data_IF_992842699202
#
_entry.id   IF_992842699202
#
_cell.length_a   1.000
_cell.length_b   1.000
_cell.length_c   1.000
_cell.angle_alpha   90.00
_cell.angle_beta   90.00
_cell.angle_gamma   90.00
#
_symmetry.space_group_name_H-M   'P 1'
#
loop_
_entity.id
_entity.type
_entity.pdbx_description
1 polymer ?
#
# COMPACT_ATOMS: atom_id res chain seq x y z
N UNK A 1 -46.39 -30.07 -20.71
CA UNK A 1 -46.53 -28.96 -19.57
C UNK A 1 -46.81 -30.47 -18.57
N UNK A 2 -46.00 -30.67 -17.33
CA UNK A 2 -46.51 -31.32 -16.91
C UNK A 2 -47.32 -31.95 -15.55
N UNK A 3 -47.88 -32.39 -15.56
CA UNK A 3 -48.72 -32.58 -14.27
C UNK A 3 -48.06 -32.77 -13.21
N UNK A 4 -49.07 -31.57 -12.46
CA UNK A 4 -48.47 -31.93 -10.93
C UNK A 4 -49.35 -33.28 -10.45
N UNK A 5 -48.13 -34.23 -9.36
CA UNK A 5 -49.02 -35.17 -8.72
C UNK A 5 -48.50 -34.97 -7.14
N UNK A 6 -49.48 -35.00 -6.10
CA UNK A 6 -49.46 -34.37 -4.54
C UNK A 6 -49.64 -35.92 -4.47
N UNK A 7 -48.65 -36.11 -3.02
CA UNK A 7 -49.15 -37.20 -2.07
C UNK A 7 -48.46 -36.87 -1.03
N UNK A 8 -49.31 -36.69 0.44
CA UNK A 8 -48.79 -36.82 1.86
C UNK A 8 -49.16 -38.01 2.44
N UNK A 9 -48.39 -38.55 3.43
CA UNK A 9 -48.61 -39.37 4.48
C UNK A 9 -47.12 -38.75 5.84
N UNK A 10 -47.83 -39.20 6.76
CA UNK A 10 -47.23 -38.73 7.63
C UNK A 10 -46.27 -40.04 9.07
N UNK A 11 -45.63 -39.40 9.85
CA UNK A 11 -45.07 -39.62 11.08
C UNK A 11 -44.83 -41.26 11.38
N UNK A 12 -43.55 -41.04 12.38
CA UNK A 12 -42.88 -41.19 13.32
C UNK A 12 -41.73 -41.80 13.97
N UNK A 13 -42.03 -40.99 14.72
CA UNK A 13 -40.81 -40.20 16.06
C UNK A 13 -39.45 -41.64 16.37
N UNK A 14 -38.19 -41.32 16.18
CA UNK A 14 -37.69 -41.71 17.80
C UNK A 14 -36.66 -40.07 18.19
N UNK A 15 -36.59 -40.01 19.60
CA UNK A 15 -35.88 -38.57 20.44
C UNK A 15 -35.02 -39.59 20.50
N UNK A 16 -34.06 -38.50 20.32
CA UNK A 16 -32.72 -38.26 22.26
C UNK A 16 -31.79 -37.22 21.89
N UNK A 17 -32.01 -36.26 21.70
CA UNK A 17 -30.55 -35.46 23.02
C UNK A 17 -29.60 -35.00 22.35
N UNK A 18 -29.43 -33.52 22.39
CA UNK A 18 -28.66 -33.44 23.10
C UNK A 18 -27.36 -32.37 22.68
N UNK A 19 -27.42 -31.04 22.26
CA UNK A 19 -25.84 -29.98 22.19
C UNK A 19 -26.10 -28.62 21.01
N UNK A 20 -26.88 -27.87 21.66
CA UNK A 20 -26.71 -26.70 21.00
C UNK A 20 -25.35 -26.08 21.58
N UNK A 21 -24.93 -25.46 20.49
CA UNK A 21 -23.87 -24.39 20.87
C UNK A 21 -22.80 -24.77 21.26
N UNK A 22 -21.34 -24.68 21.06
CA UNK A 22 -20.17 -24.67 21.38
C UNK A 22 -19.28 -25.15 20.35
N UNK A 23 -19.41 -23.46 19.54
CA UNK A 23 -18.29 -23.87 18.26
C UNK A 23 -17.46 -22.66 19.02
N UNK A 24 -17.42 -22.36 20.40
CA UNK A 24 -16.38 -20.98 20.73
C UNK A 24 -14.89 -21.61 20.42
N UNK A 25 -14.68 -21.10 19.52
CA UNK A 25 -13.67 -20.84 19.09
C UNK A 25 -12.87 -19.80 19.45
N UNK A 26 -12.07 -20.57 20.63
CA UNK A 26 -11.45 -19.43 21.41
C UNK A 26 -9.94 -18.58 20.41
N UNK A 27 -10.57 -17.55 19.17
CA UNK A 27 -9.71 -16.74 18.78
C UNK A 27 -9.38 -15.72 19.70
N UNK A 28 -8.52 -16.05 20.80
CA UNK A 28 -7.78 -15.10 20.93
C UNK A 28 -6.53 -15.01 19.78
N UNK A 29 -7.63 -14.02 19.04
CA UNK A 29 -6.56 -13.66 18.06
C UNK A 29 -5.63 -12.63 18.51
N UNK A 30 -4.40 -12.76 18.57
CA UNK A 30 -3.37 -11.44 19.35
C UNK A 30 -3.75 -10.56 18.21
N UNK A 31 -4.89 -9.41 18.54
CA UNK A 31 -5.12 -8.34 17.70
C UNK A 31 -4.05 -7.96 17.50
N UNK A 32 -3.37 -8.23 15.80
CA UNK A 32 -2.47 -7.54 15.23
C UNK A 32 -1.95 -6.58 15.47
N UNK A 33 -1.12 -6.26 16.50
CA UNK A 33 -0.37 -4.97 16.64
C UNK A 33 -0.33 -3.82 15.80
N UNK A 34 -0.44 -2.49 15.65
CA UNK A 34 -0.21 -1.15 14.85
C UNK A 34 0.47 -0.58 15.71
N UNK A 35 1.66 -0.22 15.44
CA UNK A 35 2.69 1.07 15.98
C UNK A 35 1.83 2.37 16.04
N UNK A 36 1.45 2.82 17.60
CA UNK A 36 0.98 3.97 17.53
C UNK A 36 1.75 5.22 16.61
N UNK A 37 2.63 5.31 16.62
CA UNK A 37 3.27 6.08 15.26
C UNK A 37 2.78 6.41 13.78
N UNK A 38 2.09 5.11 13.67
CA UNK A 38 1.63 5.10 12.46
C UNK A 38 0.49 5.89 12.49
N UNK A 39 -0.04 6.41 10.86
CA UNK A 39 -1.59 7.18 11.32
C UNK A 39 -2.58 6.61 10.54
N UNK A 40 -2.99 5.00 11.19
CA UNK A 40 -3.49 4.28 11.56
C UNK A 40 -4.49 3.65 12.18
N UNK A 41 -5.71 3.51 12.85
CA UNK A 41 -6.31 3.77 13.76
C UNK A 41 -6.41 1.87 14.19
N UNK A 42 -5.95 1.16 13.04
CA UNK A 42 -6.31 -0.11 13.00
C UNK A 42 -5.22 -0.80 12.22
N UNK A 43 -4.78 -2.45 11.94
CA UNK A 43 -4.81 -3.25 11.07
C UNK A 43 -4.97 -2.98 9.70
N UNK A 44 -6.47 -2.84 9.68
CA UNK A 44 -7.27 -2.75 8.67
C UNK A 44 -6.86 -2.11 7.80
N UNK A 45 -6.76 -0.82 8.10
CA UNK A 45 -6.50 0.45 7.35
C UNK A 45 -4.73 0.09 6.99
N UNK A 46 -4.08 -0.41 7.66
CA UNK A 46 -2.41 -0.60 6.87
C UNK A 46 -2.50 -1.63 6.00
N UNK A 47 -3.66 -2.90 6.22
CA UNK A 47 -3.81 -3.44 5.29
C UNK A 47 -4.11 -3.12 3.92
N UNK A 48 -5.13 -2.20 4.36
CA UNK A 48 -5.75 -1.82 3.03
C UNK A 48 -4.46 -0.78 2.18
N UNK A 49 -3.97 -0.15 2.95
CA UNK A 49 -2.87 0.86 2.08
C UNK A 49 -2.11 -0.40 1.27
N UNK A 50 -1.73 -1.70 1.75
CA UNK A 50 -0.58 -2.48 1.22
C UNK A 50 -0.96 -2.94 -0.06
N UNK A 51 -3.09 -3.24 -0.23
CA UNK A 51 -3.61 -3.58 -1.50
C UNK A 51 -3.44 -2.28 -2.27
N UNK A 52 -3.54 -1.27 -1.99
CA UNK A 52 -3.45 -0.27 -3.35
C UNK A 52 -1.98 -0.34 -3.55
N UNK A 53 -0.70 -0.44 -2.76
CA UNK A 53 0.15 -0.39 -3.06
C UNK A 53 0.93 -1.38 -4.05
N UNK A 54 0.18 -2.87 -3.74
CA UNK A 54 0.38 -3.61 -4.93
C UNK A 54 -0.01 -2.95 -6.07
N UNK A 55 -1.17 -2.66 -6.56
CA UNK A 55 -1.40 -1.63 -7.55
C UNK A 55 -0.29 -0.70 -8.22
N UNK A 56 0.56 0.02 -7.69
CA UNK A 56 1.99 0.61 -8.18
C UNK A 56 2.97 0.28 -8.18
N UNK A 57 3.33 -0.86 -7.39
CA UNK A 57 4.48 -1.67 -7.76
C UNK A 57 4.30 -2.25 -9.25
N UNK A 58 3.40 -2.99 -9.60
CA UNK A 58 3.13 -3.66 -10.40
C UNK A 58 3.49 -2.38 -11.90
N UNK A 59 2.83 -1.16 -11.68
CA UNK A 59 3.22 0.16 -12.77
C UNK A 59 4.48 0.97 -12.38
N UNK A 60 5.27 0.33 -11.28
CA UNK A 60 6.52 1.19 -10.59
C UNK A 60 6.77 2.34 -11.46
N UNK A 61 7.12 1.99 -12.88
CA UNK A 61 8.08 2.63 -13.47
C UNK A 61 7.25 4.19 -14.03
N UNK A 62 5.69 3.98 -14.73
CA UNK A 62 5.38 5.03 -14.91
C UNK A 62 4.31 5.26 -13.84
N UNK A 63 4.16 5.04 -12.47
CA UNK A 63 4.05 5.43 -11.13
C UNK A 63 5.03 6.63 -10.92
N UNK A 64 6.12 6.40 -10.82
CA UNK A 64 7.25 6.87 -10.88
C UNK A 64 7.37 8.24 -11.61
N UNK A 65 7.47 8.13 -12.49
CA UNK A 65 7.11 9.19 -14.02
C UNK A 65 6.10 10.04 -13.52
N UNK A 66 5.03 9.38 -13.75
CA UNK A 66 3.65 10.57 -13.15
C UNK A 66 4.18 11.30 -11.99
N UNK A 67 4.83 10.81 -10.95
CA UNK A 67 4.62 11.15 -9.50
C UNK A 67 5.69 12.60 -9.39
N UNK A 68 6.81 12.10 -10.19
CA UNK A 68 8.12 13.24 -10.69
C UNK A 68 7.14 14.51 -11.70
N UNK A 69 6.57 13.92 -12.68
CA UNK A 69 6.15 14.92 -13.52
C UNK A 69 5.14 15.97 -12.93
N UNK A 70 4.53 15.67 -11.86
CA UNK A 70 3.02 15.96 -11.49
C UNK A 70 3.99 17.19 -10.29
N UNK A 71 4.97 16.54 -9.70
CA UNK A 71 5.83 17.29 -8.89
C UNK A 71 6.35 18.71 -9.78
N UNK A 72 7.22 17.99 -10.31
CA UNK A 72 7.64 19.12 -11.29
C UNK A 72 7.21 20.40 -11.99
N UNK A 73 5.71 19.91 -12.26
CA UNK A 73 4.66 20.67 -12.88
C UNK A 73 3.95 21.79 -11.58
N UNK A 74 4.33 21.09 -11.02
CA UNK A 74 3.67 22.28 -9.63
C UNK A 74 4.58 22.95 -9.24
N UNK A 75 6.11 22.48 -9.12
CA UNK A 75 6.87 23.67 -8.50
C UNK A 75 8.29 23.40 -9.79
N UNK A 76 7.79 24.32 -10.63
CA UNK A 76 8.96 24.13 -11.96
C UNK A 76 10.23 24.70 -11.21
N UNK A 77 9.99 25.71 -10.00
CA UNK A 77 11.50 26.09 -9.52
C UNK A 77 12.88 25.43 -8.94
N UNK A 78 11.73 23.85 -8.80
CA UNK A 78 12.91 22.94 -8.14
C UNK A 78 13.31 22.04 -9.53
N UNK A 79 13.06 22.22 -9.91
CA UNK A 79 14.34 21.50 -11.19
C UNK A 79 15.37 21.42 -11.24
N UNK A 80 15.52 22.89 -11.05
CA UNK A 80 17.36 23.74 -11.13
C UNK A 80 17.88 22.82 -9.54
N UNK A 81 17.26 22.01 -9.07
CA UNK A 81 18.17 20.99 -7.49
C UNK A 81 18.23 19.90 -7.73
N UNK A 82 17.91 19.61 -9.26
CA UNK A 82 18.48 18.28 -9.91
C UNK A 82 19.19 17.69 -11.15
N UNK A 83 20.50 18.02 -11.03
CA UNK A 83 21.40 18.24 -12.31
C UNK A 83 21.02 17.31 -12.60
N UNK A 84 20.75 16.17 -12.82
CA UNK A 84 20.43 14.94 -13.74
C UNK A 84 18.88 15.59 -14.77
N UNK A 85 17.96 16.92 -14.62
CA UNK A 85 17.24 16.81 -15.43
C UNK A 85 16.81 17.83 -16.18
N UNK A 86 18.51 18.21 -16.63
CA UNK A 86 19.04 19.57 -17.27
C UNK A 86 18.36 19.64 -18.57
N UNK A 87 18.01 18.37 -19.20
CA UNK A 87 17.49 18.33 -20.34
C UNK A 87 15.91 18.41 -20.37
N UNK A 88 15.07 18.15 -19.17
CA UNK A 88 13.86 18.19 -18.91
C UNK A 88 12.60 19.21 -19.29
N UNK A 89 12.03 19.05 -20.24
CA UNK A 89 11.18 20.37 -20.08
C UNK A 89 9.95 20.19 -19.24
N UNK A 90 9.71 20.75 -18.12
CA UNK A 90 8.74 20.79 -17.52
C UNK A 90 7.22 20.77 -17.41
N UNK A 91 7.05 22.18 -18.98
CA UNK A 91 5.81 21.58 -19.20
C UNK A 91 5.29 20.78 -20.39
N UNK A 92 6.19 19.85 -20.67
CA UNK A 92 6.32 18.53 -21.96
C UNK A 92 6.25 17.38 -20.66
N UNK A 93 6.81 17.45 -19.97
CA UNK A 93 7.34 16.22 -19.10
C UNK A 93 6.09 15.58 -18.33
N UNK A 94 6.18 14.29 -18.39
CA UNK A 94 5.08 12.86 -18.43
C UNK A 94 5.13 11.74 -18.36
N UNK A 95 4.84 10.29 -18.46
CA UNK A 95 4.99 9.35 -18.13
C UNK A 95 5.58 8.59 -19.24
N UNK A 96 5.80 9.09 -20.44
CA UNK A 96 5.73 9.06 -21.89
C UNK A 96 7.29 9.56 -22.11
N UNK A 97 8.10 10.59 -20.88
CA UNK A 97 9.08 11.38 -21.30
C UNK A 97 9.96 9.52 -21.11
N UNK A 98 11.08 9.67 -21.95
CA UNK A 98 12.30 8.50 -21.95
C UNK A 98 13.59 9.41 -22.33
N UNK A 99 14.02 9.59 -20.57
CA UNK A 99 15.17 10.51 -20.17
C UNK A 99 15.62 9.54 -19.38
N UNK A 100 16.78 9.17 -19.14
CA UNK A 100 17.71 8.49 -18.18
C UNK A 100 17.79 8.96 -16.99
N UNK A 101 17.76 10.05 -17.03
CA UNK A 101 18.18 11.15 -15.65
C UNK A 101 16.75 11.37 -14.48
N UNK A 102 15.59 11.98 -16.07
CA UNK A 102 14.47 11.28 -15.51
C UNK A 102 13.94 10.66 -14.67
N UNK A 103 14.11 9.29 -15.66
CA UNK A 103 13.68 7.56 -14.85
C UNK A 103 14.46 7.43 -13.40
N UNK A 104 15.85 7.92 -13.66
CA UNK A 104 16.67 6.95 -12.35
C UNK A 104 15.99 8.44 -11.45
N UNK A 105 16.13 9.37 -11.54
CA UNK A 105 15.37 10.47 -10.04
C UNK A 105 13.78 9.94 -9.93
N UNK A 106 13.13 10.03 -10.61
CA UNK A 106 12.01 9.17 -10.91
C UNK A 106 11.92 8.19 -9.87
N UNK A 107 12.35 6.85 -10.55
CA UNK A 107 12.59 5.24 -9.68
C UNK A 107 13.48 5.86 -8.24
N UNK A 108 13.96 6.67 -8.04
CA UNK A 108 14.88 7.11 -6.29
C UNK A 108 13.84 7.00 -5.58
N UNK A 109 12.73 8.06 -5.98
CA UNK A 109 11.74 9.02 -5.25
C UNK A 109 10.93 7.54 -4.97
N UNK A 110 10.22 7.41 -6.33
CA UNK A 110 9.06 5.79 -5.51
C UNK A 110 9.26 4.96 -4.76
N UNK A 111 10.82 4.52 -4.92
CA UNK A 111 11.90 3.24 -4.06
C UNK A 111 12.03 3.94 -2.59
N UNK A 112 11.89 5.07 -2.32
CA UNK A 112 11.73 5.59 -0.96
C UNK A 112 10.71 5.26 -0.30
N UNK A 113 9.55 5.55 -1.14
CA UNK A 113 8.16 5.07 -0.18
C UNK A 113 8.23 2.79 -0.42
N UNK A 114 7.92 2.79 -1.44
CA UNK A 114 8.34 1.44 -1.31
C UNK A 114 9.12 0.52 -0.40
N UNK A 115 10.13 1.07 0.07
CA UNK A 115 10.93 0.35 0.93
C UNK A 115 10.27 0.86 2.45
N UNK A 116 9.92 1.89 2.43
CA UNK A 116 9.80 2.24 3.80
C UNK A 116 7.79 1.18 4.07
N UNK A 117 6.99 1.50 3.02
CA UNK A 117 5.50 0.00 3.09
C UNK A 117 6.04 -0.97 3.30
N UNK A 118 7.01 -1.24 2.77
CA UNK A 118 7.46 -2.53 3.16
C UNK A 118 8.41 -2.96 4.31
N UNK A 119 8.93 -2.19 5.15
CA UNK A 119 9.36 -2.31 6.12
C UNK A 119 8.39 -2.09 6.86
N UNK A 120 7.37 -1.81 6.71
CA UNK A 120 6.03 -0.97 7.77
C UNK A 120 5.33 -2.88 7.84
N UNK A 121 4.98 -3.19 6.37
CA UNK A 121 4.31 -4.29 6.27
C UNK A 121 5.23 -5.61 6.79
N UNK A 122 6.39 -5.38 6.95
CA UNK A 122 6.91 -6.62 7.62
C UNK A 122 6.98 -6.64 8.96
N UNK A 123 6.99 -5.73 9.83
CA UNK A 123 7.06 -5.20 11.38
C UNK A 123 6.11 -3.90 11.74
N UNK A 124 4.76 -4.55 11.46
CA UNK A 124 3.48 -3.31 11.73
C UNK A 124 3.31 -2.60 13.36
N UNK A 125 4.31 -3.69 14.11
CA UNK A 125 4.08 -3.34 15.79
C UNK A 125 5.38 -2.63 16.02
N UNK A 126 6.55 -2.38 14.67
CA UNK A 126 7.12 -1.82 15.58
C UNK A 126 8.04 -1.11 14.10
N UNK A 127 7.43 0.14 14.07
CA UNK A 127 8.32 1.33 13.16
C UNK A 127 9.76 1.80 13.12
N UNK A 128 10.42 1.88 13.93
CA UNK A 128 11.77 2.51 14.21
C UNK A 128 12.54 1.68 12.84
N UNK A 129 12.53 0.70 12.00
CA UNK A 129 13.08 0.95 11.11
C UNK A 129 12.86 1.65 9.73
N UNK A 130 11.84 1.56 9.51
CA UNK A 130 11.03 2.38 8.36
C UNK A 130 11.04 3.98 8.92
N UNK A 131 10.95 4.29 10.53
CA UNK A 131 11.54 6.29 10.78
C UNK A 131 12.62 6.52 10.63
N UNK A 132 13.76 5.47 10.65
CA UNK A 132 15.52 5.45 11.05
C UNK A 132 15.67 6.12 9.59
N UNK A 133 14.97 4.69 8.14
CA UNK A 133 15.22 5.28 7.01
C UNK A 133 14.86 6.50 6.61
N UNK A 134 13.59 7.16 6.98
CA UNK A 134 12.70 8.24 6.34
C UNK A 134 14.02 9.75 6.81
N UNK A 135 14.20 9.46 8.56
CA UNK A 135 15.59 10.07 8.48
C UNK A 135 16.51 10.41 8.31
N UNK A 136 17.44 8.90 7.86
CA UNK A 136 18.38 8.98 6.87
C UNK A 136 18.12 9.84 5.57
N UNK A 137 17.25 9.68 4.72
CA UNK A 137 16.70 10.21 4.10
C UNK A 137 16.63 11.94 3.92
N UNK A 138 15.82 12.40 4.70
CA UNK A 138 15.95 13.58 4.80
C UNK A 138 17.06 14.40 5.45
N UNK A 139 18.39 13.68 6.21
CA UNK A 139 19.82 13.78 6.07
C UNK A 139 20.33 14.34 5.04
N UNK A 140 20.37 12.92 4.38
CA UNK A 140 21.08 13.17 2.73
C UNK A 140 20.65 14.46 1.81
N UNK A 141 19.01 14.54 2.49
CA UNK A 141 18.24 16.01 1.60
C UNK A 141 19.21 17.35 2.41
N UNK A 142 19.49 17.23 2.99
CA UNK A 142 19.93 18.73 4.35
C UNK A 142 21.34 18.45 3.39
N UNK A 143 22.26 17.59 3.25
CA UNK A 143 23.57 17.40 2.49
C UNK A 143 23.71 18.01 1.27
N UNK A 144 22.39 17.84 0.91
CA UNK A 144 22.79 18.33 -0.98
C UNK A 144 21.38 19.74 -1.26
N UNK A 145 21.69 20.40 -0.24
CA UNK A 145 20.84 21.73 -0.08
C UNK A 145 21.36 22.79 -0.26
N UNK A 146 22.97 22.40 0.18
CA UNK A 146 23.92 23.66 0.52
C UNK A 146 25.16 23.82 -0.68
#
# INVERSE_FOLDING_TARGET
MGSGSSVSAQTRNLASTGGGGDGGGNDNGEQQKVDSRLPYPNFRELFTLKNYWKTVRRNERDCAKIMLAKYLKQNPENKEKYPKLKNIDVDTVSAATADSGFETVAANYLKVFDDVITTVEEKPADVSDACSRLTSVGKMHRSKVD
#
